data_IF_582114713410
#
_entry.id   IF_582114713410
#
_cell.length_a   1.000
_cell.length_b   1.000
_cell.length_c   1.000
_cell.angle_alpha   90.00
_cell.angle_beta   90.00
_cell.angle_gamma   90.00
#
_symmetry.space_group_name_H-M   'P 1'
#
loop_
_entity.id
_entity.type
_entity.pdbx_description
1 polymer ?
#
# COMPACT_ATOMS: atom_id res chain seq x y z
N UNK A 1 9.08 6.90 5.08
CA UNK A 1 9.07 5.57 3.68
C UNK A 1 9.43 6.64 2.47
N UNK A 2 10.23 6.18 1.11
CA UNK A 2 10.48 6.57 0.13
C UNK A 2 9.37 7.15 -1.12
N UNK A 3 8.71 8.00 -1.71
CA UNK A 3 8.22 7.58 -2.84
C UNK A 3 8.12 6.86 -3.99
N UNK A 4 9.34 6.38 -4.28
CA UNK A 4 9.86 5.79 -5.55
C UNK A 4 10.04 4.29 -4.75
N UNK A 5 10.27 4.05 -3.80
CA UNK A 5 10.42 2.83 -3.37
C UNK A 5 8.47 2.39 -2.67
N UNK A 6 7.81 3.15 -2.67
CA UNK A 6 6.57 2.61 -2.53
C UNK A 6 5.42 2.52 -3.59
N UNK A 7 5.95 3.55 -4.97
CA UNK A 7 5.58 2.89 -6.21
C UNK A 7 6.19 1.45 -6.40
N UNK A 8 7.65 1.46 -6.44
CA UNK A 8 8.21 -0.12 -6.60
C UNK A 8 7.24 -1.17 -5.87
N UNK A 9 7.25 -1.13 -5.00
CA UNK A 9 6.37 -2.10 -4.21
C UNK A 9 4.96 -2.19 -4.44
N UNK A 10 4.12 -1.17 -4.78
CA UNK A 10 2.58 -1.02 -5.57
C UNK A 10 2.77 -1.83 -6.85
N UNK A 11 3.53 -1.61 -8.04
CA UNK A 11 3.94 -2.08 -8.71
C UNK A 11 4.23 -3.18 -9.05
N UNK A 12 5.05 -4.06 -8.61
CA UNK A 12 5.74 -5.00 -7.98
C UNK A 12 4.55 -5.85 -7.67
N UNK A 13 3.47 -5.54 -7.06
CA UNK A 13 2.36 -6.46 -6.21
C UNK A 13 1.04 -6.18 -7.39
N UNK A 14 0.88 -5.27 -7.99
CA UNK A 14 0.16 -5.13 -9.22
C UNK A 14 0.44 -5.94 -9.94
N UNK A 15 1.61 -6.46 -10.64
CA UNK A 15 1.95 -7.48 -11.50
C UNK A 15 1.70 -8.63 -11.24
N UNK A 16 1.79 -9.01 -9.42
CA UNK A 16 1.87 -10.39 -8.77
C UNK A 16 0.08 -10.92 -9.12
N UNK A 17 -0.72 -10.03 -8.92
CA UNK A 17 -2.31 -9.76 -8.91
C UNK A 17 -2.91 -9.88 -10.60
N UNK A 18 -2.18 -9.63 -11.25
CA UNK A 18 -2.26 -9.10 -13.22
C UNK A 18 -2.91 -10.87 -13.40
N UNK A 19 -2.19 -12.23 -13.07
CA UNK A 19 -2.38 -13.31 -13.45
C UNK A 19 -3.82 -13.94 -12.88
N UNK A 20 -4.67 -13.09 -12.34
CA UNK A 20 -5.70 -13.40 -11.76
C UNK A 20 -6.29 -11.96 -11.73
N UNK A 21 -6.43 -11.14 -13.02
CA UNK A 21 -7.21 -9.65 -12.94
C UNK A 21 -9.05 -11.26 -13.50
N UNK A 22 -9.01 -11.86 -13.44
CA UNK A 22 -10.57 -12.06 -14.42
C UNK A 22 -11.69 -12.29 -12.74
N UNK A 23 -10.96 -12.74 -11.64
CA UNK A 23 -11.31 -12.56 -10.30
C UNK A 23 -12.12 -10.91 -9.80
N UNK A 24 -13.29 -11.02 -9.87
CA UNK A 24 -14.17 -9.51 -9.63
C UNK A 24 -13.32 -8.79 -8.46
N UNK A 25 -12.91 -9.48 -7.10
CA UNK A 25 -12.16 -9.15 -6.19
C UNK A 25 -10.96 -8.53 -6.50
N UNK A 26 -10.03 -9.20 -7.23
CA UNK A 26 -8.83 -8.86 -7.42
C UNK A 26 -8.77 -8.01 -8.81
N UNK A 27 -9.87 -7.64 -9.34
CA UNK A 27 -9.92 -6.66 -10.45
C UNK A 27 -10.05 -5.07 -9.92
N UNK A 28 -11.31 -5.36 -8.89
CA UNK A 28 -10.85 -4.09 -7.51
C UNK A 28 -9.83 -3.66 -7.12
N UNK A 29 -9.13 -4.72 -6.33
CA UNK A 29 -8.01 -4.20 -6.19
C UNK A 29 -6.85 -3.98 -6.87
N UNK A 30 -6.31 -4.62 -8.45
CA UNK A 30 -6.05 -3.92 -9.11
C UNK A 30 -6.47 -2.37 -9.83
N UNK A 31 -8.06 -1.87 -9.92
CA UNK A 31 -8.45 -0.49 -10.11
C UNK A 31 -7.99 0.41 -9.00
N UNK A 32 -7.72 -0.27 -7.80
CA UNK A 32 -7.42 0.54 -6.39
C UNK A 32 -6.05 0.73 -6.84
N UNK A 33 -4.92 0.01 -6.67
CA UNK A 33 -4.00 0.10 -7.38
C UNK A 33 -3.13 0.97 -8.47
N UNK A 34 -3.73 1.16 -9.51
CA UNK A 34 -3.69 1.70 -10.37
C UNK A 34 -3.93 3.46 -9.66
N UNK A 35 -5.52 4.08 -9.43
CA UNK A 35 -5.39 4.39 -8.78
C UNK A 35 -4.51 5.51 -7.88
N UNK A 36 -4.21 4.55 -7.25
CA UNK A 36 -2.95 4.75 -5.95
C UNK A 36 -1.54 5.15 -6.66
N UNK A 37 -1.37 4.32 -7.83
CA UNK A 37 0.19 4.30 -8.35
C UNK A 37 0.06 6.00 -9.42
N UNK A 38 -1.33 6.02 -9.67
CA UNK A 38 -1.23 7.57 -10.88
C UNK A 38 -1.08 8.60 -9.32
N UNK A 39 -1.94 8.50 -8.78
CA UNK A 39 -2.08 9.80 -7.81
C UNK A 39 -0.18 9.87 -6.83
N UNK A 40 0.05 8.82 -7.00
CA UNK A 40 1.76 8.87 -6.70
C UNK A 40 2.64 9.51 -7.65
N UNK A 41 2.48 8.92 -8.97
CA UNK A 41 3.04 9.88 -9.80
C UNK A 41 3.17 11.27 -9.76
N UNK A 42 1.80 11.52 -10.11
CA UNK A 42 0.91 12.92 -10.34
C UNK A 42 1.21 14.05 -9.15
N UNK A 43 0.99 13.17 -8.03
CA UNK A 43 1.38 14.21 -6.85
C UNK A 43 3.11 13.57 -6.22
N UNK A 44 3.44 15.00 -5.49
CA UNK A 44 4.44 15.19 -4.63
C UNK A 44 4.01 15.23 -3.04
N UNK A 45 4.49 14.17 -2.30
CA UNK A 45 4.32 14.18 -1.11
C UNK A 45 5.41 14.48 -0.01
N UNK A 46 4.96 15.04 0.94
CA UNK A 46 5.57 16.05 1.47
C UNK A 46 5.27 15.42 3.47
N UNK A 47 6.02 15.16 4.53
CA UNK A 47 5.72 14.52 5.28
C UNK A 47 5.50 13.45 5.47
N UNK A 48 3.83 13.68 6.28
CA UNK A 48 3.09 12.16 6.50
C UNK A 48 2.05 12.10 5.28
N UNK A 49 1.94 12.03 4.79
CA UNK A 49 1.04 12.48 3.87
C UNK A 49 0.97 11.07 2.93
N UNK A 50 2.76 10.42 2.17
CA UNK A 50 2.24 9.21 2.02
C UNK A 50 1.95 7.85 2.43
N UNK A 51 2.88 7.89 3.84
CA UNK A 51 2.08 6.82 4.60
C UNK A 51 0.82 7.04 4.78
N UNK A 52 0.19 7.95 5.07
CA UNK A 52 -1.40 8.11 5.71
C UNK A 52 -2.16 7.49 3.88
N UNK A 53 -1.61 7.84 2.65
CA UNK A 53 -2.06 7.18 1.71
C UNK A 53 -2.14 5.93 1.12
N UNK A 54 -1.06 4.91 1.77
CA UNK A 54 -0.77 3.81 1.47
C UNK A 54 -1.30 3.19 2.94
N UNK A 55 -1.55 3.84 3.71
CA UNK A 55 -2.22 3.02 5.27
C UNK A 55 -3.67 3.05 4.45
N UNK A 56 -4.59 4.59 3.90
CA UNK A 56 -5.82 4.22 3.15
C UNK A 56 -6.04 2.80 2.13
N UNK A 57 -5.12 2.84 1.19
CA UNK A 57 -4.67 2.21 0.33
C UNK A 57 -4.81 0.52 0.97
N UNK A 58 -4.04 0.33 2.03
CA UNK A 58 -3.56 -0.85 2.65
C UNK A 58 -5.22 -1.48 3.24
N UNK A 59 -5.94 -0.70 4.07
CA UNK A 59 -7.16 -0.69 4.29
C UNK A 59 -8.25 -1.25 3.42
N UNK A 60 -8.34 -0.57 2.13
CA UNK A 60 -9.40 -0.97 1.77
C UNK A 60 -8.83 -1.91 0.62
N UNK A 61 -8.04 -2.50 0.81
CA UNK A 61 -7.54 -4.13 0.05
C UNK A 61 -7.61 -5.10 1.35
N UNK A 62 -7.02 -4.65 2.68
CA UNK A 62 -7.49 -6.03 3.52
C UNK A 62 -9.10 -5.90 4.05
N UNK A 63 -10.14 -4.89 3.55
CA UNK A 63 -11.29 -4.72 3.43
C UNK A 63 -12.06 -6.02 3.02
N UNK A 64 -11.27 -5.81 0.78
CA UNK A 64 -11.93 -6.56 -0.30
C UNK A 64 -11.47 -8.25 0.42
N UNK A 65 -10.39 -7.98 1.42
CA UNK A 65 -9.37 -9.90 1.52
C UNK A 65 -10.75 -10.46 2.77
N UNK A 66 -11.19 -9.49 3.39
CA UNK A 66 -11.73 -9.80 4.72
C UNK A 66 -13.10 -10.10 4.01
N UNK A 67 -14.06 -9.07 3.25
CA UNK A 67 -15.34 -9.26 2.94
C UNK A 67 -15.27 -10.10 1.85
N UNK A 68 -14.80 -10.04 0.88
CA UNK A 68 -15.28 -10.83 -0.64
C UNK A 68 -14.26 -12.37 -0.60
N UNK A 69 -13.73 -12.54 0.42
CA UNK A 69 -13.24 -14.07 0.41
C UNK A 69 -12.10 -13.94 -0.87
N UNK A 70 -11.35 -13.38 -0.96
CA UNK A 70 -10.31 -13.31 -1.92
C UNK A 70 -9.44 -14.25 -1.65
N UNK A 71 -8.66 -14.75 -1.82
CA UNK A 71 -7.61 -16.24 -1.42
C UNK A 71 -6.57 -15.67 -2.67
N UNK A 72 -5.39 -15.27 -1.98
CA UNK A 72 -4.24 -14.47 -2.61
C UNK A 72 -3.46 -16.12 -2.91
N UNK A 73 -2.36 -16.07 -3.59
CA UNK A 73 -1.69 -17.01 -4.18
C UNK A 73 -0.14 -17.14 -2.77
N UNK A 74 0.14 -17.98 -2.69
CA UNK A 74 1.24 -17.72 -2.51
C UNK A 74 2.35 -16.68 -2.30
N UNK A 75 2.58 -16.58 -3.76
CA UNK A 75 3.50 -15.25 -4.18
C UNK A 75 2.81 -13.90 -4.33
N UNK A 76 1.23 -13.66 -4.45
CA UNK A 76 0.52 -13.22 -3.90
C UNK A 76 0.90 -12.30 -3.04
N UNK A 77 0.70 -12.94 -1.73
CA UNK A 77 0.60 -13.17 -0.65
C UNK A 77 2.25 -12.36 0.31
N UNK A 78 2.75 -12.80 -0.44
CA UNK A 78 4.59 -12.47 -0.33
C UNK A 78 4.69 -11.13 -0.48
N UNK A 79 3.94 -10.95 -1.81
CA UNK A 79 4.28 -9.07 -2.29
C UNK A 79 3.50 -8.34 -1.36
N UNK A 80 2.51 -8.52 -0.90
CA UNK A 80 1.46 -8.18 -0.35
C UNK A 80 1.78 -7.83 1.30
N UNK A 81 2.24 -9.01 1.64
CA UNK A 81 3.54 -8.76 2.96
C UNK A 81 4.25 -7.48 3.29
N UNK A 82 5.10 -7.78 1.98
CA UNK A 82 6.04 -6.66 1.88
C UNK A 82 5.72 -6.00 1.71
N UNK A 83 4.46 -5.43 1.29
CA UNK A 83 3.78 -4.22 0.96
C UNK A 83 3.47 -3.64 2.51
N UNK A 84 2.70 -4.59 3.10
CA UNK A 84 2.42 -4.05 4.44
C UNK A 84 3.57 -3.61 5.26
N UNK A 85 4.71 -4.08 5.38
CA UNK A 85 5.12 -3.86 6.29
C UNK A 85 6.46 -2.79 5.77
N UNK A 86 6.00 -2.56 5.00
CA UNK A 86 7.36 -1.15 4.10
C UNK A 86 6.15 -0.14 4.68
N UNK A 87 4.84 -0.05 4.31
CA UNK A 87 4.01 1.31 5.03
C UNK A 87 3.44 1.36 6.58
N UNK A 88 4.01 0.46 7.33
CA UNK A 88 3.99 0.21 8.74
C UNK A 88 5.40 0.78 9.26
N UNK A 89 6.32 0.06 8.42
CA UNK A 89 7.75 0.96 8.92
C UNK A 89 8.00 2.47 8.71
N UNK A 90 7.22 2.44 7.49
CA UNK A 90 7.11 3.97 7.29
C UNK A 90 6.53 4.49 7.80
N UNK A 91 5.33 4.23 8.48
CA UNK A 91 4.81 5.05 9.77
C UNK A 91 5.29 4.84 10.90
N UNK A 92 5.89 3.87 11.55
CA UNK A 92 6.88 3.79 12.87
C UNK A 92 8.33 5.14 12.99
N UNK A 93 8.87 5.60 11.48
CA UNK A 93 9.98 6.73 11.35
C UNK A 93 9.04 7.90 11.69
N UNK A 94 7.94 8.14 10.66
CA UNK A 94 7.25 9.23 10.83
C UNK A 94 6.44 9.65 12.48
N UNK A 95 5.68 8.47 13.17
CA UNK A 95 5.80 8.82 14.51
C UNK A 95 6.90 9.66 15.31
N UNK A 96 8.14 8.50 15.43
CA UNK A 96 8.90 9.21 16.03
C UNK A 96 9.71 10.58 15.76
N UNK A 97 9.41 10.76 14.18
CA UNK A 97 9.68 11.88 13.92
C UNK A 97 8.70 13.29 14.51
N UNK A 98 7.44 13.12 14.19
CA UNK A 98 6.52 14.14 14.68
C UNK A 98 6.72 13.95 16.92
N UNK A 99 6.68 12.64 17.51
CA UNK A 99 6.82 13.18 18.85
C UNK A 99 8.37 13.42 19.31
N UNK A 100 9.49 13.52 18.61
CA UNK A 100 10.52 14.73 18.71
C UNK A 100 10.55 16.20 17.87
N UNK A 101 9.51 16.34 17.06
CA UNK A 101 9.18 17.70 16.97
C UNK A 101 8.26 18.45 18.02
N UNK A 102 7.37 17.62 18.32
CA UNK A 102 6.23 17.73 19.63
C UNK A 102 7.11 18.15 21.05
N UNK A 103 8.24 17.51 21.25
CA UNK A 103 8.77 17.54 22.80
C UNK A 103 8.13 16.13 23.88
N UNK A 104 7.59 14.75 22.95
CA UNK A 104 6.88 14.53 23.93
C UNK A 104 7.57 13.18 23.97
N UNK A 105 8.82 13.10 23.83
CA UNK A 105 9.75 11.88 24.29
C UNK A 105 10.87 11.91 25.22
#
# INVERSE_FOLDING_TARGET
MDKEIAISLLEKFKKCLIVSKDQEPIKKVIQELDLTLQDLKVNNYEGITLPIRLSEFTNKVNLAFAFEGLRLSEEQSKSWELLKEAVIKGRQGDRVGLSMLLGIM
#
